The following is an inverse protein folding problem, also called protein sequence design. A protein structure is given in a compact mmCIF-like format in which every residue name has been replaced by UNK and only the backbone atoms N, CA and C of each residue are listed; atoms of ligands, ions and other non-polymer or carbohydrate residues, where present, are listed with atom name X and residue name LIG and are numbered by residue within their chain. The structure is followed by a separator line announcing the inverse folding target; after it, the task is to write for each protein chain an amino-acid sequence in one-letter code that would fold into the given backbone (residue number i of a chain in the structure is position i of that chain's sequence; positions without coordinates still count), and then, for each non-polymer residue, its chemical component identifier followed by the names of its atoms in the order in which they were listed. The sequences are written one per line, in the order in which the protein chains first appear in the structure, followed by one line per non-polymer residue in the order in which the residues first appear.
data_IF_731828478029
#
_entry.id   IF_731828478029
#
_cell.length_a   1.000
_cell.length_b   1.000
_cell.length_c   1.000
_cell.angle_alpha   90.00
_cell.angle_beta   90.00
_cell.angle_gamma   90.00
#
_symmetry.space_group_name_H-M   'P 1'
#
loop_
_entity.id
_entity.type
_entity.pdbx_description
1 polymer ?
#
# COMPACT_ATOMS: atom_id res chain seq x y z
N UNK A 1 13.95 8.42 3.89
CA UNK A 1 12.69 9.39 4.09
C UNK A 1 12.63 9.41 5.57
N UNK A 2 12.30 10.52 6.54
CA UNK A 2 11.77 11.26 7.91
C UNK A 2 10.66 10.48 8.02
N UNK A 3 10.10 9.86 9.38
CA UNK A 3 9.31 9.60 10.09
C UNK A 3 7.76 11.04 9.53
N UNK A 4 8.15 11.99 9.38
CA UNK A 4 7.27 13.18 9.32
C UNK A 4 6.92 12.86 8.03
N UNK A 5 8.29 13.27 6.89
CA UNK A 5 7.92 13.03 5.70
C UNK A 5 6.67 11.72 5.11
N UNK A 6 7.43 10.66 5.79
CA UNK A 6 6.42 9.47 5.82
C UNK A 6 4.98 9.74 6.07
N UNK A 7 4.88 10.41 7.29
CA UNK A 7 3.14 10.32 7.74
C UNK A 7 2.57 11.40 6.52
N UNK A 8 3.51 12.30 6.13
CA UNK A 8 2.27 13.36 5.04
C UNK A 8 2.20 12.88 3.99
N UNK A 9 2.91 12.02 3.52
CA UNK A 9 2.73 10.83 2.16
C UNK A 9 1.47 10.25 2.61
N UNK A 10 1.60 9.28 3.58
CA UNK A 10 0.44 8.82 3.86
C UNK A 10 -0.69 9.45 4.40
N UNK A 11 -0.56 10.71 4.87
CA UNK A 11 -2.00 11.38 5.21
C UNK A 11 -2.66 11.66 3.04
N UNK A 12 -1.78 12.05 2.43
CA UNK A 12 -2.00 12.74 1.66
C UNK A 12 -2.81 11.60 0.74
N UNK A 13 -2.39 10.48 0.86
CA UNK A 13 -2.78 9.11 0.01
C UNK A 13 -4.36 8.50 0.39
N UNK A 14 -4.09 9.14 1.85
CA UNK A 14 -5.79 8.67 2.40
C UNK A 14 -6.78 9.76 2.17
N UNK A 15 -6.19 10.99 1.61
CA UNK A 15 -7.34 12.24 1.59
C UNK A 15 -7.48 11.93 0.14
N UNK A 16 -6.41 11.34 -0.65
CA UNK A 16 -6.66 11.64 -2.65
C UNK A 16 -7.84 10.32 -2.14
N UNK A 17 -7.25 9.01 -1.79
CA UNK A 17 -8.65 7.28 -1.74
C UNK A 17 -10.15 8.00 -1.28
N UNK A 18 -10.02 9.12 -0.22
CA UNK A 18 -11.87 9.22 0.44
C UNK A 18 -12.18 10.28 -0.83
N UNK A 19 -11.57 11.06 -1.02
CA UNK A 19 -12.03 12.48 -2.25
C UNK A 19 -12.24 11.06 -3.63
N UNK A 20 -11.47 10.55 -3.86
CA UNK A 20 -11.65 9.36 -4.71
C UNK A 20 -10.75 10.34 -6.14
N UNK A 21 -9.77 10.82 -6.09
CA UNK A 21 -8.47 11.90 -6.71
C UNK A 21 -7.36 10.38 -6.97
N UNK A 22 -7.62 9.25 -6.32
CA UNK A 22 -6.76 8.28 -6.81
C UNK A 22 -7.08 6.79 -7.04
N UNK A 23 -7.17 6.43 -7.39
CA UNK A 23 -7.33 4.63 -7.18
C UNK A 23 -6.33 4.00 -6.18
N UNK A 24 -6.80 2.87 -5.65
CA UNK A 24 -6.56 2.15 -4.59
C UNK A 24 -4.69 1.84 -4.95
N UNK A 25 -5.04 1.12 -6.62
CA UNK A 25 -4.01 0.70 -7.50
C UNK A 25 -2.99 1.81 -7.29
N UNK A 26 -3.06 3.14 -7.72
CA UNK A 26 -2.21 3.72 -7.98
C UNK A 26 -1.72 4.39 -6.38
N UNK A 27 -3.10 4.43 -5.09
CA UNK A 27 -2.07 4.64 -4.10
C UNK A 27 -1.22 3.60 -3.66
N UNK A 28 -1.48 2.48 -3.71
CA UNK A 28 -0.89 1.19 -3.32
C UNK A 28 0.67 1.12 -3.81
N UNK A 29 0.64 1.89 -5.17
CA UNK A 29 2.09 1.50 -6.54
C UNK A 29 2.86 3.08 -5.67
N UNK A 30 2.30 4.33 -5.50
CA UNK A 30 2.95 5.21 -4.68
C UNK A 30 3.25 4.81 -3.07
N UNK A 31 2.28 4.49 -2.39
CA UNK A 31 3.00 3.97 -1.32
C UNK A 31 4.70 2.65 -1.37
N UNK A 32 4.18 1.75 -2.27
CA UNK A 32 5.41 1.02 -2.40
C UNK A 32 6.57 1.78 -3.05
N UNK A 33 6.65 3.07 -4.03
CA UNK A 33 7.57 3.38 -4.03
C UNK A 33 7.99 4.40 -3.58
N UNK A 34 7.50 4.92 -2.77
CA UNK A 34 7.86 6.54 -2.03
C UNK A 34 7.86 5.90 -0.62
N UNK A 35 6.86 5.29 -0.02
CA UNK A 35 7.01 5.32 0.94
C UNK A 35 8.31 3.88 1.32
N UNK A 36 8.18 2.76 1.24
CA UNK A 36 9.22 1.88 1.65
C UNK A 36 10.30 1.81 0.45
N UNK A 37 10.21 2.02 -0.58
CA UNK A 37 11.20 1.55 -1.39
C UNK A 37 11.53 0.38 -1.94
N UNK A 38 10.61 -0.67 -1.67
CA UNK A 38 10.49 -1.78 -1.94
C UNK A 38 10.27 -2.60 -3.36
N UNK A 39 10.62 -3.67 -3.99
CA UNK A 39 10.26 -4.20 -5.55
C UNK A 39 9.10 -4.67 -4.76
N UNK A 40 8.19 -4.81 -5.92
CA UNK A 40 6.59 -5.66 -5.97
C UNK A 40 6.59 -6.70 -5.17
N UNK A 41 8.24 -7.71 -5.71
CA UNK A 41 8.06 -9.11 -4.67
C UNK A 41 7.97 -9.34 -3.55
N UNK A 42 9.17 -8.22 -2.94
CA UNK A 42 9.06 -7.89 -1.64
C UNK A 42 8.09 -7.08 -0.33
N UNK A 43 7.12 -6.12 -0.89
CA UNK A 43 6.32 -5.63 -0.64
C UNK A 43 4.87 -6.84 -1.22
N UNK A 44 4.57 -7.30 -1.65
CA UNK A 44 3.90 -8.32 -1.85
C UNK A 44 3.74 -9.66 -0.68
N UNK A 45 5.23 -10.14 -0.61
CA UNK A 45 5.56 -10.73 0.88
C UNK A 45 4.78 -10.11 2.11
N UNK A 46 5.51 -8.64 2.12
CA UNK A 46 5.10 -7.79 3.52
C UNK A 46 3.74 -7.99 3.65
N UNK A 47 2.96 -7.88 2.54
CA UNK A 47 1.54 -7.72 2.83
C UNK A 47 0.71 -8.35 2.49
N UNK A 48 1.49 -9.85 2.75
CA UNK A 48 0.83 -10.87 2.50
C UNK A 48 0.40 -11.74 1.28
N UNK A 49 0.49 -10.68 0.35
CA UNK A 49 -0.59 -10.92 -0.85
C UNK A 49 0.18 -11.79 -2.07
N UNK A 50 -0.60 -12.37 -2.91
CA UNK A 50 -0.03 -12.91 -4.16
C UNK A 50 0.70 -12.21 -4.96
N UNK A 51 1.60 -11.81 -5.38
CA UNK A 51 3.20 -11.01 -6.53
C UNK A 51 1.39 -10.83 -7.25
N UNK A 52 1.17 -11.67 -8.13
CA UNK A 52 -0.26 -11.51 -9.24
C UNK A 52 -1.24 -10.73 -8.60
N UNK A 53 -1.54 -10.54 -7.30
CA UNK A 53 -2.83 -9.84 -6.85
C UNK A 53 -2.12 -8.27 -7.05
N UNK A 54 -1.09 -8.16 -6.19
CA UNK A 54 -0.23 -7.06 -6.35
C UNK A 54 -0.40 -6.03 -7.55
N UNK A 55 0.26 -7.23 -8.57
CA UNK A 55 0.44 -6.06 -10.14
C UNK A 55 -1.25 -6.26 -10.72
N UNK A 56 -1.92 -7.07 -10.47
CA UNK A 56 -3.66 -6.62 -11.20
C UNK A 56 -4.23 -4.88 -10.20
N UNK A 57 -3.56 -5.39 -8.73
CA UNK A 57 -4.00 -4.40 -7.79
C UNK A 57 -3.21 -2.94 -8.32
N UNK A 58 -2.05 -3.17 -8.94
CA UNK A 58 -1.18 -1.75 -8.91
C UNK A 58 -1.61 -1.05 -10.30
N UNK A 59 -2.05 -2.14 -11.09
CA UNK A 59 -2.30 -1.73 -12.27
C UNK A 59 -3.91 -1.40 -12.59
N UNK A 60 -4.88 -1.57 -11.33
CA UNK A 60 -6.41 -1.58 -11.62
C UNK A 60 -6.97 -1.99 -12.13
N UNK A 61 -6.45 -3.16 -12.60
CA UNK A 61 -7.28 -4.40 -13.44
C UNK A 61 -8.64 -4.67 -12.71
N UNK A 62 -9.43 -4.43 -12.31
CA UNK A 62 -10.87 -4.88 -11.66
C UNK A 62 -11.38 -6.30 -11.78
N UNK A 63 -10.46 -6.65 -10.38
CA UNK A 63 -10.46 -8.25 -10.24
C UNK A 63 -11.05 -8.47 -9.15
N UNK A 64 -12.00 -9.66 -8.39
CA UNK A 64 -11.92 -9.53 -7.09
C UNK A 64 -10.83 -9.62 -5.88
N UNK A 65 -9.82 -9.84 -6.52
CA UNK A 65 -8.24 -10.14 -5.64
C UNK A 65 -7.72 -8.91 -5.85
N UNK A 66 -8.38 -7.31 -6.16
CA UNK A 66 -8.49 -5.88 -5.93
C UNK A 66 -9.41 -5.83 -5.14
N UNK A 67 -10.70 -5.99 -4.47
CA UNK A 67 -10.96 -6.46 -3.14
C UNK A 67 -10.72 -6.69 -1.80
N UNK A 68 -10.00 -7.91 -2.24
CA UNK A 68 -9.10 -8.29 -1.25
C UNK A 68 -7.86 -7.70 -0.89
N UNK A 69 -7.35 -7.72 -1.72
CA UNK A 69 -6.16 -6.91 -1.48
C UNK A 69 -6.54 -5.69 -0.36
N UNK A 70 -7.27 -4.95 -1.09
CA UNK A 70 -7.91 -3.88 -0.44
C UNK A 70 -8.14 -3.85 1.49
N UNK A 71 -8.66 -4.54 1.24
CA UNK A 71 -9.18 -5.53 3.13
C UNK A 71 -7.62 -5.28 3.32
N UNK A 72 -6.98 -6.05 3.27
CA UNK A 72 -5.81 -6.67 3.73
C UNK A 72 -4.71 -5.46 3.62
N UNK A 73 -4.76 -4.43 2.90
CA UNK A 73 -4.08 -3.37 2.73
C UNK A 73 -4.75 -1.94 3.49
N UNK A 74 -5.87 -2.00 3.73
CA UNK A 74 -6.49 -0.87 4.77
C UNK A 74 -6.19 -1.19 6.33
N UNK A 75 -5.62 -2.14 6.87
CA UNK A 75 -4.82 -1.71 8.28
C UNK A 75 -3.48 -1.05 8.12
N UNK A 76 -2.76 -0.97 6.82
CA UNK A 76 -1.81 -0.53 6.86
C UNK A 76 -1.73 1.62 6.68
N UNK A 77 -3.56 1.48 6.04
CA UNK A 77 -3.17 2.97 5.45
C UNK A 77 -4.00 3.67 7.04
N UNK A 78 -4.99 3.00 7.48
CA UNK A 78 -5.54 3.31 8.86
C UNK A 78 -4.78 3.20 10.48
N UNK A 79 -3.94 2.02 10.39
CA UNK A 79 -3.11 2.21 11.77
C UNK A 79 -1.70 2.41 11.70
N UNK A 80 -1.25 3.43 10.78
CA UNK A 80 0.22 4.00 10.87
C UNK A 80 1.21 2.95 10.54
N UNK A 81 1.79 3.22 9.29
CA UNK A 81 2.67 2.11 8.93
C UNK A 81 3.61 1.34 9.76
N UNK A 82 3.95 1.87 10.90
CA UNK A 82 5.33 1.83 12.15
C UNK A 82 5.05 0.39 13.05
N UNK A 83 3.87 0.22 12.73
CA UNK A 83 4.08 -1.49 13.38
C UNK A 83 3.90 -2.28 12.36
N UNK A 84 3.95 -2.54 11.07
CA UNK A 84 4.09 -3.44 10.43
C UNK A 84 5.25 -3.65 9.89
N UNK A 85 6.46 -2.74 9.51
CA UNK A 85 7.81 -2.64 9.49
C UNK A 85 8.85 -3.12 10.49
N UNK A 86 8.41 -3.46 12.03
CA UNK A 86 9.04 -4.29 13.08
C UNK A 86 8.98 -5.72 13.01
N UNK A 87 8.05 -5.79 12.40
CA UNK A 87 7.35 -7.30 12.53
C UNK A 87 7.78 -8.49 11.19
N UNK A 88 7.82 -7.48 10.22
CA UNK A 88 8.74 -8.02 8.68
C UNK A 88 10.53 -8.53 8.95
N UNK A 89 10.96 -7.59 9.87
CA UNK A 89 12.40 -7.79 10.38
C UNK A 89 13.03 -8.40 10.69
N UNK A 90 12.30 -9.58 11.58
CA UNK A 90 12.59 -10.96 12.43
C UNK A 90 12.62 -11.95 11.58
#
# INVERSE_FOLDING_TARGET
MDILERNRVLNELQQQLASGETTIGAAVRRLRKEVTGLQQARFAQMCKLPLRALRQLELDEGNPAVQTAEQRLQPLWYAGWHRAEGAALK
#
